data_IF_294930942232
#
_entry.id   IF_294930942232
#
_cell.length_a   1.000
_cell.length_b   1.000
_cell.length_c   1.000
_cell.angle_alpha   90.00
_cell.angle_beta   90.00
_cell.angle_gamma   90.00
#
_symmetry.space_group_name_H-M   'P 1'
#
loop_
_entity.id
_entity.type
_entity.pdbx_description
1 polymer ?
#
# COMPACT_ATOMS: atom_id res chain seq x y z
N UNK A 1 8.66 -5.60 -3.55
CA UNK A 1 7.55 -6.22 -3.16
C UNK A 1 6.09 -5.13 -3.84
N UNK A 2 5.13 -5.82 -3.14
CA UNK A 2 3.57 -4.86 -3.54
C UNK A 2 3.02 -4.40 -2.52
N UNK A 3 2.46 -3.18 -2.12
CA UNK A 3 2.15 -2.40 -1.28
C UNK A 3 0.61 -2.33 -1.73
N UNK A 4 -0.73 -2.65 -1.02
CA UNK A 4 -2.08 -2.51 -1.16
C UNK A 4 -2.59 -1.65 -0.74
N UNK A 5 -2.93 -0.40 -1.05
CA UNK A 5 -3.66 0.79 -0.24
C UNK A 5 -4.94 0.58 -0.51
N UNK A 6 -5.99 1.13 0.72
CA UNK A 6 -7.43 0.45 0.36
C UNK A 6 -8.23 1.69 1.63
N UNK A 7 -9.23 1.75 1.46
CA UNK A 7 -10.36 2.15 2.28
C UNK A 7 -11.26 1.22 2.70
N UNK A 8 -11.33 0.54 3.99
CA UNK A 8 -12.03 -0.26 4.13
C UNK A 8 -11.97 -1.92 4.13
N UNK A 9 -12.42 -2.18 2.87
CA UNK A 9 -11.87 -3.46 2.34
C UNK A 9 -11.49 -3.51 0.55
N UNK A 10 -10.70 -4.42 0.95
CA UNK A 10 -9.94 -4.99 -0.83
C UNK A 10 -10.83 -5.60 -1.61
N UNK A 11 -11.17 -5.02 -2.56
CA UNK A 11 -12.36 -5.77 -3.66
C UNK A 11 -11.70 -5.25 -4.67
N UNK A 12 -12.62 -7.17 -5.59
CA UNK A 12 -12.03 -6.87 -6.79
C UNK A 12 -10.23 -6.89 -7.11
N UNK A 13 -9.58 -6.36 -8.44
CA UNK A 13 -8.67 -6.34 -8.54
C UNK A 13 -7.18 -6.19 -7.46
N UNK A 14 -7.78 -5.32 -6.34
CA UNK A 14 -6.83 -5.62 -5.49
C UNK A 14 -6.50 -6.71 -4.32
N UNK A 15 -7.79 -7.69 -4.50
CA UNK A 15 -8.06 -8.92 -3.64
C UNK A 15 -7.22 -10.02 -4.87
N UNK A 16 -6.74 -9.63 -6.41
CA UNK A 16 -6.47 -10.91 -7.18
C UNK A 16 -5.00 -10.13 -6.72
N UNK A 17 -4.62 -9.22 -7.07
CA UNK A 17 -2.96 -8.80 -6.37
C UNK A 17 -2.42 -9.26 -5.64
N UNK A 18 -3.12 -8.99 -4.10
CA UNK A 18 -2.98 -9.84 -3.00
C UNK A 18 -2.97 -11.69 -3.11
N UNK A 19 -3.43 -12.08 -3.55
CA UNK A 19 -3.59 -13.36 -4.27
C UNK A 19 -2.43 -14.01 -4.82
N UNK A 20 -2.14 -12.62 -6.19
CA UNK A 20 -0.87 -13.38 -7.00
C UNK A 20 0.53 -13.08 -5.92
N UNK A 21 0.79 -12.43 -5.08
CA UNK A 21 1.80 -11.58 -4.64
C UNK A 21 2.16 -13.09 -3.53
N UNK A 22 0.70 -12.93 -2.73
CA UNK A 22 1.04 -14.41 -2.11
C UNK A 22 1.73 -15.97 -2.68
N UNK A 23 0.46 -16.10 -4.18
CA UNK A 23 0.96 -17.12 -4.62
C UNK A 23 2.52 -17.10 -4.74
N UNK A 24 2.94 -15.92 -5.41
CA UNK A 24 4.28 -15.83 -5.77
C UNK A 24 5.25 -15.76 -4.23
N UNK A 25 5.19 -15.86 -3.55
CA UNK A 25 5.94 -15.50 -2.01
C UNK A 25 6.71 -14.39 -2.19
N UNK A 26 6.23 -13.44 -2.84
CA UNK A 26 6.75 -12.43 -3.02
C UNK A 26 6.30 -11.12 -1.55
N UNK A 27 6.73 -10.21 -1.22
CA UNK A 27 6.93 -9.58 0.13
C UNK A 27 5.14 -8.70 -0.21
N UNK A 28 4.32 -8.67 0.42
CA UNK A 28 3.59 -7.74 0.20
C UNK A 28 2.95 -7.31 1.19
N UNK A 29 2.52 -6.10 1.63
CA UNK A 29 2.04 -5.20 2.70
C UNK A 29 0.22 -4.63 1.99
N UNK A 30 -0.59 -4.70 3.00
CA UNK A 30 -1.97 -4.40 3.09
C UNK A 30 -2.23 -3.50 3.36
N UNK A 31 -2.69 -2.14 3.31
CA UNK A 31 -3.17 -1.20 4.58
C UNK A 31 -4.07 -0.41 4.24
N UNK A 32 -5.23 -0.40 5.53
CA UNK A 32 -6.53 0.33 5.28
C UNK A 32 -5.84 1.64 5.60
N UNK A 33 -6.25 2.74 5.18
CA UNK A 33 -6.12 3.98 5.55
C UNK A 33 -7.04 4.86 5.93
N UNK A 34 -7.89 4.26 6.30
CA UNK A 34 -9.30 4.48 7.13
C UNK A 34 -8.93 3.95 8.07
N UNK A 35 -8.41 3.43 8.46
CA UNK A 35 -8.17 2.56 10.26
C UNK A 35 -7.78 3.72 10.90
N UNK A 36 -6.83 4.76 10.07
CA UNK A 36 -6.16 5.62 11.22
C UNK A 36 -4.47 5.17 11.35
N UNK A 37 -4.13 5.89 12.21
CA UNK A 37 -2.59 5.42 12.73
C UNK A 37 -1.64 6.11 11.79
N UNK A 38 -0.21 5.97 11.39
CA UNK A 38 0.69 6.15 10.91
C UNK A 38 1.18 5.10 9.83
N UNK A 39 0.51 5.60 8.41
CA UNK A 39 0.92 3.91 7.39
C UNK A 39 1.71 4.65 7.26
N UNK A 40 2.39 5.72 7.11
CA UNK A 40 4.07 5.71 6.56
C UNK A 40 5.11 5.17 7.24
N UNK A 41 4.95 5.11 8.59
CA UNK A 41 6.13 4.30 9.13
C UNK A 41 6.33 3.19 8.93
N UNK A 42 4.68 2.54 9.28
CA UNK A 42 4.71 1.02 8.49
C UNK A 42 5.09 0.25 7.27
N UNK A 43 4.72 1.36 6.48
CA UNK A 43 5.06 1.40 4.74
C UNK A 43 6.87 1.46 4.94
N UNK A 44 7.64 2.18 5.73
CA UNK A 44 8.68 2.41 5.61
C UNK A 44 9.80 1.60 6.12
N UNK A 45 9.04 0.97 7.91
CA UNK A 45 9.78 -0.15 8.08
C UNK A 45 9.63 -1.57 7.61
N UNK A 46 8.46 -1.93 6.72
CA UNK A 46 8.41 -3.12 5.99
C UNK A 46 9.17 -3.21 4.64
N UNK A 47 9.64 -1.98 4.30
CA UNK A 47 10.52 -1.60 3.14
C UNK A 47 11.77 -2.13 3.41
N UNK A 48 12.32 -1.51 4.31
CA UNK A 48 13.40 -1.72 4.88
C UNK A 48 13.92 -3.04 5.30
N UNK A 49 12.59 -3.85 5.86
CA UNK A 49 12.84 -5.47 6.69
C UNK A 49 12.90 -6.26 5.22
N UNK A 50 12.16 -5.84 4.45
CA UNK A 50 12.04 -6.89 2.88
C UNK A 50 12.95 -6.48 2.29
N UNK A 51 13.59 -5.46 2.35
CA UNK A 51 15.12 -5.10 1.10
C UNK A 51 14.43 -4.59 -0.19
N UNK A 52 12.94 -4.15 0.21
CA UNK A 52 11.98 -3.36 -1.00
C UNK A 52 12.99 -2.88 -2.20
N UNK A 53 13.33 -2.83 -3.17
CA UNK A 53 14.51 -2.18 -4.31
C UNK A 53 13.12 -1.61 -5.30
N UNK A 54 12.17 -2.30 -5.58
CA UNK A 54 11.24 -1.87 -6.47
C UNK A 54 9.84 -2.18 -5.68
N UNK A 55 9.02 -1.18 -6.10
CA UNK A 55 8.03 -1.50 -5.26
C UNK A 55 6.62 -1.18 -6.27
N UNK A 56 6.29 -2.26 -5.90
CA UNK A 56 4.34 -2.65 -6.90
C UNK A 56 3.33 -1.65 -6.00
N UNK A 57 2.62 -0.79 -6.54
CA UNK A 57 1.69 0.06 -5.68
C UNK A 57 0.29 -0.60 -6.31
N UNK A 58 -0.69 -0.80 -5.87
CA UNK A 58 -2.31 -1.35 -5.91
C UNK A 58 -3.22 -0.45 -4.91
N UNK A 59 -4.18 -0.36 -5.69
CA UNK A 59 -5.73 -0.26 -4.89
C UNK A 59 -6.48 0.09 -5.42
N UNK A 60 -7.88 0.13 -5.18
CA UNK A 60 -8.90 0.34 -5.55
C UNK A 60 -8.90 1.57 -6.39
N UNK A 61 -9.83 1.57 -7.49
CA UNK A 61 -10.38 2.83 -8.57
C UNK A 61 -10.84 4.08 -7.80
N UNK A 62 -10.41 5.17 -8.28
CA UNK A 62 -11.08 6.30 -7.65
C UNK A 62 -12.36 6.22 -7.76
N UNK A 63 -13.53 5.82 -8.73
CA UNK A 63 -14.55 5.63 -8.49
C UNK A 63 -14.93 4.98 -7.59
N UNK A 64 -14.29 4.04 -6.99
CA UNK A 64 -15.28 2.78 -6.30
C UNK A 64 -14.52 3.06 -4.97
N UNK A 65 -13.76 3.96 -4.65
CA UNK A 65 -13.32 4.45 -3.36
C UNK A 65 -12.55 6.00 -3.76
N UNK A 66 -13.91 6.75 -3.05
CA UNK A 66 -13.37 8.44 -3.73
C UNK A 66 -12.38 8.62 -2.39
N UNK A 67 -11.31 10.04 -3.47
CA UNK A 67 -10.43 10.24 -2.54
C UNK A 67 -9.30 9.85 -2.32
N UNK A 68 -9.04 8.24 -2.67
CA UNK A 68 -7.88 7.22 -2.49
C UNK A 68 -6.87 7.75 -3.02
N UNK A 69 -6.61 8.77 -4.43
CA UNK A 69 -5.47 9.20 -5.22
C UNK A 69 -5.18 9.66 -3.88
N UNK A 70 -5.46 11.19 -3.52
CA UNK A 70 -5.33 12.03 -2.71
C UNK A 70 -4.63 11.44 -1.48
N UNK A 71 -5.31 10.57 -0.71
CA UNK A 71 -4.83 9.66 0.78
C UNK A 71 -3.31 9.00 0.51
N UNK A 72 -3.11 8.25 -0.90
CA UNK A 72 -2.09 7.63 -1.47
C UNK A 72 -1.05 8.50 -1.56
N UNK A 73 -1.19 9.54 -2.10
CA UNK A 73 -0.43 10.72 -2.26
C UNK A 73 0.32 11.08 -0.78
N UNK A 74 -0.48 11.34 -0.37
CA UNK A 74 0.02 12.23 0.84
C UNK A 74 0.61 11.11 1.54
N UNK A 75 0.09 9.86 1.69
CA UNK A 75 0.82 9.05 2.66
C UNK A 75 2.10 8.90 1.78
N UNK A 76 2.54 8.46 0.96
CA UNK A 76 3.76 7.88 -0.06
C UNK A 76 4.72 9.47 0.42
N UNK A 77 3.84 10.81 0.28
CA UNK A 77 4.73 12.04 0.29
C UNK A 77 5.69 11.93 1.90
N UNK A 78 4.78 11.77 2.47
CA UNK A 78 5.29 11.25 4.27
C UNK A 78 6.31 10.20 4.43
N UNK A 79 5.97 9.05 3.45
CA UNK A 79 7.32 7.84 3.79
C UNK A 79 8.42 8.40 3.22
N UNK A 80 8.92 8.93 1.76
CA UNK A 80 9.92 9.07 1.38
C UNK A 80 10.50 10.82 1.69
N UNK A 81 9.93 11.66 2.22
CA UNK A 81 10.38 12.79 3.10
C UNK A 81 10.77 12.60 4.46
N UNK A 82 10.34 11.62 5.52
CA UNK A 82 11.34 11.17 6.56
C UNK A 82 12.61 10.00 5.74
N UNK A 83 13.00 10.06 4.79
CA UNK A 83 14.27 9.28 3.98
C UNK A 83 14.80 9.96 3.69
N UNK A 84 14.63 11.54 3.83
CA UNK A 84 16.16 12.27 2.73
C UNK A 84 16.67 12.74 4.97
#
# INVERSE_FOLDING_TARGET
>A
GTLILYFTELTGGSRFTLAMARKHKRPVLTLDLAAGGEPGKVITEWLRKNKVGTLNVAGPRASNAPGIHQAVTECLEKCFEEER
#
